data_IF_105228443303
#
_entry.id   IF_105228443303
#
_cell.length_a   1.000
_cell.length_b   1.000
_cell.length_c   1.000
_cell.angle_alpha   90.00
_cell.angle_beta   90.00
_cell.angle_gamma   90.00
#
_symmetry.space_group_name_H-M   'P 1'
#
loop_
_entity.id
_entity.type
_entity.pdbx_description
1 polymer ?
#
# COMPACT_ATOMS: atom_id res chain seq x y z
N UNK A 1 20.40 16.74 6.28
CA UNK A 1 19.02 16.56 5.76
C UNK A 1 18.11 16.51 6.88
N UNK A 2 17.23 17.53 7.48
CA UNK A 2 16.60 17.27 8.54
C UNK A 2 15.09 16.35 7.64
N UNK A 3 14.12 15.17 8.28
CA UNK A 3 13.71 13.97 8.13
C UNK A 3 12.58 14.04 9.36
N UNK A 4 11.04 14.23 8.81
CA UNK A 4 10.34 14.07 9.94
C UNK A 4 9.18 12.61 9.19
N UNK A 5 9.44 11.56 10.26
CA UNK A 5 8.47 10.33 10.08
C UNK A 5 7.53 10.30 10.74
N UNK A 6 6.60 10.35 10.79
CA UNK A 6 5.10 10.51 11.37
C UNK A 6 4.36 9.46 11.81
N UNK A 7 3.28 9.04 13.04
CA UNK A 7 2.76 8.14 12.78
C UNK A 7 1.30 8.45 13.82
N UNK A 8 0.62 7.75 12.65
CA UNK A 8 -0.75 8.68 12.59
C UNK A 8 -1.79 7.86 13.80
N UNK A 9 -1.50 7.93 15.10
CA UNK A 9 -2.13 7.49 16.19
C UNK A 9 -3.94 7.71 16.61
N UNK A 10 -4.65 6.84 16.01
CA UNK A 10 -6.30 6.84 15.98
C UNK A 10 -6.66 6.23 17.22
N UNK A 11 -5.60 5.29 18.19
CA UNK A 11 -6.13 5.22 19.64
C UNK A 11 -5.29 5.60 20.96
N UNK A 12 -5.31 5.61 21.87
CA UNK A 12 -4.67 6.12 23.16
C UNK A 12 -3.52 5.38 23.33
N UNK A 13 -3.08 4.00 22.76
CA UNK A 13 -2.30 3.03 23.44
C UNK A 13 -1.20 3.63 22.02
N UNK A 14 -1.40 4.22 20.74
CA UNK A 14 -0.36 4.81 19.57
C UNK A 14 -0.03 5.60 19.99
N UNK A 15 -0.39 6.61 20.82
CA UNK A 15 0.07 7.76 20.93
C UNK A 15 1.55 7.92 21.95
N UNK A 16 1.27 7.05 23.14
CA UNK A 16 2.27 6.64 24.19
C UNK A 16 3.38 5.79 23.65
N UNK A 17 3.61 4.91 22.29
CA UNK A 17 4.17 4.28 21.87
C UNK A 17 3.95 3.88 20.89
N UNK A 18 4.52 5.10 20.04
CA UNK A 18 4.98 4.69 18.77
C UNK A 18 5.99 3.35 18.36
N UNK A 19 5.89 3.11 17.06
CA UNK A 19 7.26 2.11 16.34
C UNK A 19 7.95 3.25 16.44
N UNK A 20 9.40 2.49 17.04
CA UNK A 20 10.65 3.32 17.30
C UNK A 20 10.73 3.69 16.07
N UNK A 21 11.23 5.04 16.38
CA UNK A 21 11.90 6.37 15.40
C UNK A 21 10.79 6.99 14.46
N UNK A 22 9.78 6.42 14.76
CA UNK A 22 8.11 7.84 14.41
C UNK A 22 8.08 8.68 15.79
N UNK A 23 8.02 10.17 15.32
CA UNK A 23 7.02 10.83 16.15
C UNK A 23 5.48 10.26 15.91
N UNK A 24 5.09 10.42 17.10
CA UNK A 24 3.04 10.22 17.74
C UNK A 24 2.40 12.09 16.65
N UNK A 25 1.90 11.44 16.03
CA UNK A 25 0.77 12.28 15.51
C UNK A 25 -0.57 11.83 15.59
N UNK A 26 -1.61 13.38 16.57
CA UNK A 26 -2.36 12.61 17.32
C UNK A 26 -3.84 12.67 16.50
N UNK A 27 -4.10 11.64 15.99
CA UNK A 27 -5.23 11.66 15.65
C UNK A 27 -6.65 11.30 15.76
N UNK A 28 -6.75 11.31 16.99
CA UNK A 28 -7.64 10.40 18.02
C UNK A 28 -9.29 11.31 16.92
N UNK A 29 -9.06 12.17 16.62
CA UNK A 29 -10.47 13.06 16.55
C UNK A 29 -11.03 12.27 15.18
N UNK A 30 -10.12 11.56 14.17
CA UNK A 30 -10.70 10.78 13.58
C UNK A 30 -12.29 11.06 12.69
N UNK A 31 -12.15 12.10 12.17
CA UNK A 31 -13.72 12.67 11.88
C UNK A 31 -14.31 11.56 10.90
N UNK A 32 -13.34 11.11 9.42
CA UNK A 32 -14.16 10.96 8.47
C UNK A 32 -12.97 9.41 8.65
N UNK A 33 -13.31 8.14 9.29
CA UNK A 33 -12.44 7.03 8.97
C UNK A 33 -12.52 6.45 7.59
N UNK A 34 -13.67 6.56 7.09
CA UNK A 34 -13.75 6.04 5.52
C UNK A 34 -12.49 6.43 4.50
N UNK A 35 -12.25 7.65 4.65
CA UNK A 35 -10.86 7.90 4.03
C UNK A 35 -9.33 7.57 4.50
N UNK A 36 -9.12 6.76 5.65
CA UNK A 36 -8.48 5.87 6.17
C UNK A 36 -6.52 7.31 6.36
N UNK A 37 -5.86 6.72 5.81
CA UNK A 37 -4.91 7.90 5.77
C UNK A 37 -5.11 8.92 5.14
N UNK A 38 -5.74 8.72 3.97
CA UNK A 38 -5.81 10.48 3.13
C UNK A 38 -6.45 11.28 3.64
N UNK A 39 -7.10 11.75 4.98
CA UNK A 39 -7.67 12.58 5.78
C UNK A 39 -6.76 12.74 6.50
N UNK A 40 -5.85 12.07 6.66
CA UNK A 40 -3.72 12.52 7.71
C UNK A 40 -3.84 13.41 6.65
N UNK A 41 -3.48 12.83 5.09
CA UNK A 41 -2.43 13.19 4.31
C UNK A 41 -3.45 14.88 4.40
N UNK A 42 -4.69 15.28 4.14
CA UNK A 42 -5.25 16.13 3.64
C UNK A 42 -5.12 17.14 5.34
N UNK A 43 -5.46 17.02 6.48
CA UNK A 43 -4.63 17.44 7.65
C UNK A 43 -3.02 17.72 7.59
N UNK A 44 -2.13 17.11 7.13
CA UNK A 44 -1.00 17.36 7.16
C UNK A 44 -0.53 18.42 6.26
N UNK A 45 -1.33 18.27 4.78
CA UNK A 45 -0.98 18.97 3.95
C UNK A 45 -1.58 20.70 4.29
N UNK A 46 -2.68 20.68 4.69
CA UNK A 46 -3.53 22.04 5.34
C UNK A 46 -2.85 22.45 6.62
N UNK A 47 -2.02 22.39 7.67
CA UNK A 47 -1.76 22.97 8.46
C UNK A 47 -0.23 23.24 8.11
N UNK A 48 0.07 23.06 6.96
CA UNK A 48 1.91 22.82 6.44
C UNK A 48 2.90 21.88 7.04
N UNK A 49 2.46 21.19 7.68
CA UNK A 49 3.38 20.08 8.20
C UNK A 49 4.34 19.44 7.38
N UNK A 50 4.14 19.39 6.39
CA UNK A 50 4.88 18.86 5.18
C UNK A 50 6.11 19.98 4.77
N UNK A 51 6.06 20.89 5.08
CA UNK A 51 7.07 22.19 4.96
C UNK A 51 8.18 22.34 5.98
N UNK A 52 7.45 21.60 7.10
CA UNK A 52 8.83 21.71 8.29
C UNK A 52 10.18 20.70 8.57
N UNK A 53 10.49 20.37 7.66
CA UNK A 53 11.35 19.13 7.43
C UNK A 53 11.53 19.06 5.58
N UNK A 54 12.78 18.43 4.82
CA UNK A 54 13.26 18.30 3.92
C UNK A 54 12.16 17.58 3.73
N UNK A 55 12.10 15.76 4.21
CA UNK A 55 11.28 14.66 4.04
C UNK A 55 10.07 14.66 4.92
N UNK A 56 8.95 14.44 4.86
CA UNK A 56 8.16 14.21 5.51
C UNK A 56 7.04 13.30 4.83
N UNK A 57 6.87 12.64 6.08
CA UNK A 57 5.89 11.36 5.80
C UNK A 57 5.40 10.64 7.20
N UNK A 58 3.83 9.73 6.82
CA UNK A 58 3.27 9.76 7.75
C UNK A 58 2.43 8.43 7.29
N UNK A 59 2.47 7.38 8.44
CA UNK A 59 2.12 5.75 8.57
C UNK A 59 1.03 5.31 9.02
N UNK A 60 0.47 4.23 9.37
CA UNK A 60 -0.25 3.86 10.38
C UNK A 60 0.35 3.04 11.35
N UNK A 61 0.25 3.43 12.63
CA UNK A 61 0.79 2.26 13.71
C UNK A 61 0.59 1.01 13.37
N UNK A 62 0.22 0.68 11.94
CA UNK A 62 0.23 -1.40 11.41
C UNK A 62 1.49 -1.37 10.68
N UNK A 63 2.20 0.25 10.35
CA UNK A 63 4.06 -0.12 9.69
C UNK A 63 4.43 -1.24 9.76
N UNK A 64 4.52 -1.27 11.07
CA UNK A 64 5.51 -2.29 11.39
C UNK A 64 5.31 -3.41 11.32
N UNK A 65 3.72 -3.80 11.82
CA UNK A 65 3.35 -4.97 11.65
C UNK A 65 3.49 -5.87 10.09
N UNK A 66 3.02 -4.80 9.58
CA UNK A 66 2.64 -5.37 8.15
C UNK A 66 4.41 -5.41 7.32
N UNK A 67 5.49 -4.66 7.49
CA UNK A 67 6.55 -4.14 7.05
C UNK A 67 7.64 -4.62 7.31
N UNK A 68 7.83 -5.08 8.70
CA UNK A 68 8.62 -5.60 9.39
C UNK A 68 9.98 -4.54 9.38
N UNK A 69 9.94 -2.81 9.10
CA UNK A 69 10.68 -1.79 9.46
C UNK A 69 10.07 -1.15 10.54
N UNK A 70 10.75 -0.17 11.33
CA UNK A 70 10.52 1.08 12.21
C UNK A 70 11.16 2.57 11.18
N UNK A 71 11.19 3.03 12.38
CA UNK A 71 11.41 4.66 11.80
C UNK A 71 12.87 4.88 11.79
N UNK A 72 13.72 3.88 12.64
CA UNK A 72 15.22 4.06 12.63
C UNK A 72 15.44 3.51 11.03
N UNK A 73 15.30 2.74 10.42
CA UNK A 73 15.28 1.94 9.43
C UNK A 73 15.36 2.76 8.00
N UNK A 74 14.12 3.51 8.11
CA UNK A 74 13.53 4.34 6.98
C UNK A 74 14.74 5.40 7.64
N UNK A 75 14.80 6.14 8.49
CA UNK A 75 15.35 7.11 8.47
C UNK A 75 16.71 7.01 8.18
N UNK A 76 17.58 5.81 8.49
CA UNK A 76 18.83 5.59 7.76
C UNK A 76 19.15 5.51 6.08
N UNK A 77 18.18 4.61 6.09
CA UNK A 77 17.81 4.58 4.46
C UNK A 77 17.88 5.62 3.64
N UNK A 78 16.74 6.73 3.94
CA UNK A 78 16.72 8.01 3.45
C UNK A 78 18.18 8.61 3.76
N UNK A 79 18.45 8.61 4.71
CA UNK A 79 20.17 9.76 5.16
C UNK A 79 21.27 8.88 4.50
N UNK A 80 21.23 7.09 3.98
CA UNK A 80 22.22 7.14 2.98
C UNK A 80 21.22 7.17 1.36
N UNK A 81 20.41 7.70 1.02
CA UNK A 81 20.21 8.30 -0.23
C UNK A 81 19.73 9.17 -0.46
N UNK A 82 20.48 10.05 -0.23
CA UNK A 82 19.67 11.68 -0.17
C UNK A 82 19.68 12.44 -1.58
N UNK A 83 18.71 13.43 -1.75
CA UNK A 83 18.59 13.77 -3.05
C UNK A 83 17.15 13.46 -4.10
N UNK A 84 16.48 12.57 -2.98
CA UNK A 84 15.62 12.03 -4.32
C UNK A 84 13.93 12.98 -3.60
N UNK A 85 12.91 12.76 -4.55
CA UNK A 85 11.35 13.78 -3.76
C UNK A 85 10.81 12.87 -3.16
N UNK A 86 10.94 11.28 -3.12
CA UNK A 86 9.74 10.25 -3.11
C UNK A 86 10.48 9.17 -2.67
N UNK A 87 10.56 8.67 -0.99
CA UNK A 87 11.19 7.75 -0.76
C UNK A 87 10.15 6.37 -0.48
N UNK A 88 9.92 5.78 -1.14
CA UNK A 88 8.26 4.71 -1.30
C UNK A 88 9.24 3.14 -0.19
N UNK A 89 8.25 2.76 0.86
CA UNK A 89 8.10 1.84 1.54
C UNK A 89 7.32 0.87 1.47
N UNK A 90 7.46 -0.71 0.48
CA UNK A 90 6.42 -1.57 0.11
C UNK A 90 6.08 -2.19 1.59
N UNK A 91 5.00 -2.08 2.34
CA UNK A 91 4.95 -3.17 3.05
C UNK A 91 4.67 -4.73 2.99
N UNK A 92 4.40 -5.02 1.41
CA UNK A 92 3.87 -6.33 1.21
C UNK A 92 4.84 -6.77 -0.31
N UNK A 93 6.20 -6.65 0.35
CA UNK A 93 6.95 -6.83 -1.24
C UNK A 93 6.88 -8.24 -1.95
N UNK A 94 6.23 -9.18 -1.19
CA UNK A 94 6.22 -10.31 -1.65
C UNK A 94 4.51 -10.37 -3.30
N UNK A 95 4.25 -8.79 -3.11
CA UNK A 95 2.98 -8.93 -3.84
C UNK A 95 3.55 -9.06 -5.74
N UNK A 96 4.56 -8.35 -5.82
CA UNK A 96 5.26 -8.39 -7.07
C UNK A 96 4.98 -9.61 -7.91
N UNK A 97 5.74 -10.72 -6.89
CA UNK A 97 5.51 -12.27 -7.82
C UNK A 97 4.37 -12.85 -7.98
N UNK A 98 3.49 -12.25 -7.10
CA UNK A 98 2.06 -12.63 -7.32
C UNK A 98 1.32 -12.41 -8.29
N UNK A 99 1.23 -11.16 -8.69
CA UNK A 99 0.49 -10.70 -10.00
C UNK A 99 1.18 -9.47 -10.50
N UNK A 100 0.85 -9.77 -12.29
CA UNK A 100 1.15 -8.20 -13.14
C UNK A 100 1.23 -7.38 -12.35
N UNK A 101 0.26 -6.98 -12.19
CA UNK A 101 -0.06 -5.50 -11.49
C UNK A 101 -1.08 -5.37 -10.57
N UNK A 102 -1.38 -4.64 -9.72
CA UNK A 102 -2.37 -4.42 -8.12
C UNK A 102 -3.66 -4.24 -8.41
N UNK A 103 -3.76 -4.26 -10.21
CA UNK A 103 -5.12 -3.78 -10.75
C UNK A 103 -5.85 -5.35 -11.03
N UNK A 104 -4.83 -6.40 -11.01
CA UNK A 104 -5.64 -7.53 -11.33
C UNK A 104 -6.03 -8.39 -10.12
N UNK A 105 -5.60 -8.06 -9.14
CA UNK A 105 -5.85 -8.62 -7.61
C UNK A 105 -7.36 -7.61 -7.25
N UNK A 106 -7.30 -6.40 -7.33
CA UNK A 106 -8.73 -6.12 -7.03
C UNK A 106 -9.45 -6.37 -7.08
N UNK A 107 -9.96 -6.77 -8.69
CA UNK A 107 -11.24 -7.31 -9.45
C UNK A 107 -11.74 -8.94 -8.90
N UNK A 108 -10.17 -9.37 -8.09
CA UNK A 108 -10.98 -10.74 -7.39
C UNK A 108 -11.60 -10.47 -5.63
N UNK A 109 -10.64 -9.56 -5.28
CA UNK A 109 -10.59 -9.06 -3.86
C UNK A 109 -11.45 -8.45 -3.85
N UNK A 110 -12.22 -7.62 -4.62
CA UNK A 110 -13.70 -6.52 -4.39
C UNK A 110 -14.68 -7.02 -4.62
N UNK A 111 -14.82 -8.65 -5.84
CA UNK A 111 -15.61 -9.48 -6.62
C UNK A 111 -16.38 -7.97 -7.52
N UNK A 112 -15.38 -7.30 -8.24
CA UNK A 112 -15.99 -6.73 -9.18
C UNK A 112 -15.44 -6.71 -10.48
N UNK A 113 -15.76 -7.29 -11.26
CA UNK A 113 -14.89 -6.98 -13.02
C UNK A 113 -14.94 -5.75 -13.51
N UNK A 114 -16.00 -4.78 -13.15
CA UNK A 114 -15.78 -3.63 -13.70
C UNK A 114 -14.56 -2.35 -12.19
N UNK A 115 -14.01 -2.67 -11.75
CA UNK A 115 -13.44 -1.88 -10.81
C UNK A 115 -12.54 -0.83 -11.41
N UNK A 116 -11.77 -1.57 -12.41
CA UNK A 116 -10.74 -0.29 -13.16
C UNK A 116 -11.18 0.24 -13.98
N UNK A 117 -12.55 0.20 -14.35
CA UNK A 117 -13.51 0.95 -15.19
C UNK A 117 -14.29 1.78 -14.22
N UNK A 118 -14.36 1.59 -12.99
CA UNK A 118 -15.14 2.84 -12.12
C UNK A 118 -14.39 3.73 -11.59
N UNK A 119 -12.92 2.64 -11.27
CA UNK A 119 -11.57 3.98 -11.08
C UNK A 119 -10.95 5.00 -11.82
N UNK A 120 -10.92 4.60 -12.91
CA UNK A 120 -10.88 5.98 -14.43
C UNK A 120 -11.98 6.48 -14.26
N UNK A 121 -13.32 6.42 -14.01
CA UNK A 121 -14.92 7.54 -13.88
C UNK A 121 -14.05 8.35 -13.03
N UNK A 122 -13.91 7.90 -11.99
CA UNK A 122 -13.47 8.99 -10.61
C UNK A 122 -12.46 9.59 -10.89
N UNK A 123 -11.41 9.48 -11.41
CA UNK A 123 -9.96 9.52 -11.77
C UNK A 123 -10.43 11.07 -12.74
N UNK A 124 -11.13 10.23 -14.13
CA UNK A 124 -11.80 11.54 -15.48
C UNK A 124 -12.94 12.65 -14.48
N UNK A 125 -13.63 12.31 -13.94
CA UNK A 125 -14.69 13.14 -13.25
C UNK A 125 -13.50 14.02 -12.49
N UNK A 126 -12.57 13.69 -11.40
CA UNK A 126 -11.99 14.39 -10.71
C UNK A 126 -10.65 15.68 -11.70
N UNK A 127 -10.90 15.10 -12.62
CA UNK A 127 -9.87 15.97 -14.16
C UNK A 127 -8.62 15.34 -13.49
N UNK A 128 -7.71 14.18 -12.64
CA UNK A 128 -6.62 13.60 -12.75
C UNK A 128 -6.14 12.85 -13.59
N UNK A 129 -5.49 13.56 -14.57
CA UNK A 129 -4.60 12.37 -16.11
C UNK A 129 -3.87 11.88 -15.30
N UNK A 130 -4.65 10.17 -15.44
CA UNK A 130 -3.96 9.18 -15.25
C UNK A 130 -4.24 8.04 -16.08
N UNK A 131 -3.71 6.95 -16.35
CA UNK A 131 -4.58 5.61 -16.75
C UNK A 131 -4.32 4.51 -16.29
N UNK A 132 -5.69 4.13 -15.74
CA UNK A 132 -5.26 3.00 -14.48
C UNK A 132 -5.71 1.53 -15.31
N UNK A 133 -6.29 1.47 -16.24
CA UNK A 133 -6.87 1.08 -17.34
C UNK A 133 -5.36 -0.15 -17.94
N UNK A 134 -4.61 0.87 -18.43
CA UNK A 134 -3.80 0.37 -19.08
C UNK A 134 -2.19 0.16 -18.11
N UNK A 135 -1.98 0.13 -17.35
CA UNK A 135 -1.16 -0.34 -16.16
C UNK A 135 -0.35 -1.48 -16.48
N UNK A 136 1.24 -1.26 -16.58
CA UNK A 136 1.82 -2.35 -17.15
C UNK A 136 2.42 -2.84 -15.96
N UNK A 137 3.66 -3.66 -16.16
CA UNK A 137 4.29 -4.51 -15.11
C UNK A 137 4.70 -3.73 -13.64
N UNK A 138 4.00 -4.01 -12.42
CA UNK A 138 4.86 -3.52 -11.39
C UNK A 138 6.00 -4.47 -11.05
N UNK A 139 7.07 -4.07 -10.57
CA UNK A 139 8.49 -4.48 -9.95
C UNK A 139 8.65 -3.66 -8.86
N UNK A 140 9.87 -4.41 -7.95
CA UNK A 140 10.49 -3.48 -6.87
C UNK A 140 10.62 -2.11 -6.74
N UNK A 141 11.18 -1.84 -8.38
CA UNK A 141 11.40 -0.43 -8.58
C UNK A 141 10.70 0.49 -8.81
N UNK A 142 9.05 0.43 -8.92
CA UNK A 142 8.27 0.88 -9.18
C UNK A 142 6.55 0.88 -8.52
N UNK A 143 6.81 -0.13 -7.05
CA UNK A 143 5.92 -0.71 -6.47
C UNK A 143 5.66 -0.60 -5.04
N UNK A 144 4.62 0.46 -4.80
CA UNK A 144 4.50 1.23 -3.45
C UNK A 144 3.26 0.36 -2.64
N UNK A 145 2.15 0.12 -2.94
CA UNK A 145 0.66 -0.01 -2.72
C UNK A 145 0.38 0.16 -1.45
N UNK A 146 1.33 1.41 -0.99
CA UNK A 146 0.22 2.02 0.22
C UNK A 146 0.55 3.23 0.42
N UNK A 147 0.33 4.03 1.63
CA UNK A 147 0.41 5.33 2.07
C UNK A 147 1.58 5.60 2.91
N UNK A 148 2.76 4.07 2.34
CA UNK A 148 4.07 4.64 3.11
C UNK A 148 4.93 4.52 2.10
N UNK A 149 5.14 6.25 1.93
CA UNK A 149 5.84 7.29 1.18
C UNK A 149 6.42 8.18 2.07
N UNK A 150 7.34 8.91 1.98
CA UNK A 150 8.23 9.64 2.76
C UNK A 150 8.24 10.84 1.49
N UNK A 151 8.17 11.84 1.53
CA UNK A 151 8.11 13.09 0.00
C UNK A 151 8.81 14.37 0.63
N UNK A 152 9.06 14.75 -0.45
CA UNK A 152 9.95 16.79 -0.14
C UNK A 152 8.32 17.52 -0.23
N UNK A 153 8.86 18.57 0.09
CA UNK A 153 7.47 20.02 -0.02
C UNK A 153 6.91 19.56 -1.73
N UNK A 154 7.55 19.42 -2.66
CA UNK A 154 7.57 19.54 -3.90
C UNK A 154 6.69 18.28 -4.36
N UNK A 155 7.17 17.17 -3.66
CA UNK A 155 6.25 16.00 -3.47
C UNK A 155 4.87 16.10 -2.98
N UNK A 156 4.59 16.37 -2.09
CA UNK A 156 3.84 16.57 -0.99
C UNK A 156 2.65 17.72 -1.74
N UNK A 157 3.00 18.31 -2.32
CA UNK A 157 2.02 19.46 -2.90
C UNK A 157 1.68 18.55 -4.53
N UNK A 158 2.58 18.57 -5.35
CA UNK A 158 1.75 17.72 -6.54
C UNK A 158 1.06 16.92 -5.95
N UNK A 159 1.25 15.73 -5.06
CA UNK A 159 -0.04 15.17 -5.04
C UNK A 159 -0.85 14.84 -4.27
N UNK A 160 -1.20 15.68 -3.33
CA UNK A 160 -2.19 16.61 -3.17
C UNK A 160 -3.22 17.17 -3.95
N UNK A 161 -2.74 18.37 -4.64
CA UNK A 161 -3.21 18.97 -5.64
C UNK A 161 -3.66 18.42 -6.74
N UNK A 162 -2.72 17.90 -6.98
CA UNK A 162 -3.20 17.18 -8.58
C UNK A 162 -3.85 15.58 -8.75
N UNK A 163 -3.65 14.89 -7.08
CA UNK A 163 -4.52 13.49 -7.28
C UNK A 163 -5.18 13.72 -5.89
N UNK A 164 -4.84 13.81 -4.78
CA UNK A 164 -5.56 13.62 -3.49
C UNK A 164 -6.68 14.24 -3.42
N UNK A 165 -6.58 15.73 -3.16
CA UNK A 165 -7.44 16.59 -3.14
C UNK A 165 -9.20 16.75 -4.01
N UNK A 166 -8.34 16.59 -5.21
CA UNK A 166 -9.41 16.74 -6.55
C UNK A 166 -10.66 15.31 -6.06
N UNK A 167 -9.98 13.56 -6.49
CA UNK A 167 -10.99 12.92 -5.75
C UNK A 167 -11.55 12.83 -4.34
N UNK A 168 -10.91 13.27 -3.29
CA UNK A 168 -11.48 13.04 -1.97
C UNK A 168 -12.61 14.29 -2.04
N UNK A 169 -12.29 15.50 -2.77
CA UNK A 169 -13.33 16.16 -2.85
C UNK A 169 -14.68 16.11 -3.76
N UNK A 170 -14.79 15.54 -4.33
CA UNK A 170 -15.54 15.00 -5.57
C UNK A 170 -17.23 14.71 -4.57
N UNK A 171 -18.32 15.72 -4.89
CA UNK A 171 -19.21 15.55 -4.64
C UNK A 171 -20.40 14.57 -5.17
N UNK A 172 -21.48 14.10 -4.33
CA UNK A 172 -22.32 13.18 -4.78
C UNK A 172 -23.01 13.52 -6.04
N UNK A 173 -23.45 14.54 -6.51
CA UNK A 173 -23.91 15.61 -7.34
C UNK A 173 -23.08 15.26 -8.90
N UNK A 174 -21.72 15.44 -8.81
CA UNK A 174 -20.16 14.72 -9.50
C UNK A 174 -20.55 13.66 -10.28
N UNK A 175 -20.61 12.52 -8.91
CA UNK A 175 -20.41 10.86 -8.93
C UNK A 175 -21.60 10.42 -9.34
N UNK A 176 -22.70 11.13 -8.96
CA UNK A 176 -23.92 10.36 -9.29
C UNK A 176 -23.88 9.41 -7.82
N UNK A 177 -25.02 8.99 -7.98
CA UNK A 177 -25.62 7.98 -6.89
C UNK A 177 -24.80 6.65 -6.81
N UNK A 178 -24.26 5.87 -8.28
CA UNK A 178 -23.90 4.70 -8.38
C UNK A 178 -22.41 5.03 -7.51
N UNK A 179 -21.85 5.38 -8.17
CA UNK A 179 -20.21 5.69 -8.39
C UNK A 179 -19.97 6.54 -6.96
N UNK A 180 -20.60 7.17 -6.38
CA UNK A 180 -20.69 7.59 -4.89
C UNK A 180 -20.19 6.43 -3.67
N UNK A 181 -21.88 5.87 -4.01
CA UNK A 181 -21.77 4.53 -3.00
C UNK A 181 -20.69 3.39 -3.61
N UNK A 182 -20.51 3.19 -4.42
CA UNK A 182 -19.01 2.37 -4.68
C UNK A 182 -17.81 3.25 -4.45
N UNK A 183 -17.55 4.25 -4.08
CA UNK A 183 -16.62 5.12 -3.39
C UNK A 183 -16.39 4.77 -2.04
N UNK A 184 -17.79 5.34 -1.08
CA UNK A 184 -17.88 5.30 0.08
C UNK A 184 -18.90 4.38 1.26
N UNK A 185 -19.25 3.53 0.01
CA UNK A 185 -20.16 2.89 1.05
C UNK A 185 -19.27 0.98 1.32
N UNK A 186 -18.98 0.91 2.72
CA UNK A 186 -18.81 -0.08 3.80
C UNK A 186 -17.96 -1.24 2.40
N UNK A 187 -17.10 -2.07 1.71
CA UNK A 187 -16.85 -2.91 1.12
C UNK A 187 -16.70 -4.10 2.20
N UNK A 188 -16.72 -5.52 1.30
CA UNK A 188 -16.96 -6.91 2.17
C UNK A 188 -15.08 -6.47 2.55
N UNK A 189 -14.63 -7.39 3.65
CA UNK A 189 -13.29 -7.13 4.16
C UNK A 189 -13.23 -7.99 5.01
N UNK A 190 -12.24 -8.50 5.14
CA UNK A 190 -11.81 -9.92 5.52
C UNK A 190 -10.86 -9.95 6.27
N UNK A 191 -10.31 -8.69 7.30
CA UNK A 191 -9.35 -8.42 8.31
C UNK A 191 -10.21 -7.64 9.02
N UNK A 192 -9.97 -7.47 9.90
CA UNK A 192 -9.99 -6.88 11.21
C UNK A 192 -9.87 -5.44 11.43
N UNK A 193 -11.03 -4.89 11.27
CA UNK A 193 -10.71 -3.36 11.22
C UNK A 193 -12.63 -2.49 11.96
N UNK A 194 -12.25 -1.88 12.93
CA UNK A 194 -13.11 -1.14 13.50
C UNK A 194 -14.35 -0.22 12.33
N UNK A 195 -13.50 0.09 11.44
CA UNK A 195 -14.53 0.73 10.41
C UNK A 195 -14.17 0.21 9.30
N UNK A 196 -14.86 -0.63 7.90
CA UNK A 196 -14.91 -0.44 7.33
C UNK A 196 -14.75 0.75 5.68
N UNK A 197 -14.15 1.03 5.32
CA UNK A 197 -13.77 1.40 4.12
C UNK A 197 -14.38 1.38 2.75
N UNK A 198 -15.11 2.53 1.92
CA UNK A 198 -15.62 1.96 0.52
C UNK A 198 -14.21 2.17 -0.89
N UNK A 199 -14.29 1.95 -1.93
CA UNK A 199 -13.01 1.64 -2.96
C UNK A 199 -12.52 2.65 -2.56
N UNK A 200 -12.76 4.27 -2.28
CA UNK A 200 -11.98 5.58 -2.43
C UNK A 200 -10.34 5.53 -1.63
N UNK A 201 -10.21 4.54 -0.40
CA UNK A 201 -8.84 4.52 -0.19
C UNK A 201 -7.81 3.67 -1.20
N UNK A 202 -8.69 2.41 -1.30
CA UNK A 202 -8.11 1.37 -2.50
C UNK A 202 -7.53 1.97 -3.71
N UNK A 203 -8.83 3.06 -4.33
CA UNK A 203 -8.45 3.73 -5.78
C UNK A 203 -7.28 4.67 -5.16
N UNK A 204 -7.00 5.59 -4.63
CA UNK A 204 -5.75 6.59 -4.17
C UNK A 204 -4.92 5.17 -3.59
N UNK A 205 -4.39 4.60 -3.14
CA UNK A 205 -3.49 3.74 -3.11
C UNK A 205 -2.85 3.18 -4.40
N UNK A 206 -4.03 2.90 -5.33
CA UNK A 206 -2.88 2.52 -6.22
C UNK A 206 -2.44 3.78 -7.34
N UNK A 207 -3.59 4.45 -7.33
CA UNK A 207 -3.73 5.59 -7.94
C UNK A 207 -1.85 6.62 -7.92
N UNK A 208 -1.61 6.56 -6.20
CA UNK A 208 -0.50 7.26 -5.83
C UNK A 208 0.71 6.55 -6.27
N UNK A 209 0.64 4.89 -6.30
CA UNK A 209 1.86 4.12 -7.15
C UNK A 209 1.67 4.19 -8.53
N UNK A 210 0.89 4.70 -9.16
CA UNK A 210 0.84 4.93 -10.59
C UNK A 210 1.56 6.62 -10.80
N UNK A 211 0.87 7.53 -10.12
CA UNK A 211 1.38 9.30 -10.29
C UNK A 211 2.70 8.92 -9.68
N UNK A 212 3.33 8.33 -8.92
CA UNK A 212 4.73 8.78 -8.34
C UNK A 212 5.60 8.14 -9.63
N UNK A 213 5.14 7.17 -10.43
CA UNK A 213 5.69 5.98 -11.74
C UNK A 213 5.42 7.42 -12.74
N UNK A 214 4.72 7.85 -12.94
CA UNK A 214 4.52 9.17 -14.16
C UNK A 214 5.42 10.46 -13.77
N UNK A 215 5.00 10.98 -12.83
CA UNK A 215 5.55 12.36 -12.32
C UNK A 215 6.32 12.43 -11.72
N UNK A 216 6.98 11.59 -10.79
CA UNK A 216 8.32 11.26 -10.28
C UNK A 216 9.31 10.22 -10.33
N UNK A 217 9.11 9.36 -11.19
CA UNK A 217 9.87 7.86 -11.94
C UNK A 217 11.62 8.09 -11.49
N UNK A 218 12.10 9.49 -12.30
CA UNK A 218 13.09 10.15 -11.87
C UNK A 218 13.89 10.59 -10.60
N UNK A 219 13.16 10.88 -9.55
CA UNK A 219 13.30 11.31 -8.05
C UNK A 219 12.53 10.53 -7.53
N UNK A 220 12.15 9.25 -7.69
CA UNK A 220 11.57 8.62 -6.35
C UNK A 220 12.91 7.27 -6.13
N UNK A 221 12.84 6.70 -4.84
CA UNK A 221 12.99 5.52 -5.18
C UNK A 221 12.42 4.93 -3.99
N UNK A 222 12.59 3.55 -4.43
CA UNK A 222 11.73 2.23 -3.59
C UNK A 222 12.90 1.35 -2.46
N UNK A 223 12.25 1.27 -0.66
CA UNK A 223 12.95 0.44 -0.89
C UNK A 223 13.40 -1.04 -0.69
N UNK A 224 14.55 -1.32 -1.32
CA UNK A 224 14.83 -2.57 -1.92
C UNK A 224 15.13 -3.48 -0.60
N UNK A 225 14.45 -5.03 -1.07
CA UNK A 225 14.50 -5.63 0.23
C UNK A 225 15.56 -7.01 -0.34
N UNK A 226 16.36 -8.19 0.56
CA UNK A 226 16.47 -9.48 -0.01
C UNK A 226 15.06 -10.46 -0.64
N UNK A 227 15.49 -11.51 -1.11
CA UNK A 227 14.59 -12.42 -0.84
C UNK A 227 13.84 -13.07 0.57
N UNK A 228 15.39 -12.73 1.46
CA UNK A 228 14.75 -13.66 2.74
C UNK A 228 13.64 -12.27 3.20
N UNK A 229 13.99 -10.85 3.28
CA UNK A 229 13.27 -10.23 4.41
C UNK A 229 11.27 -10.11 3.51
N UNK A 230 11.40 -10.69 2.02
CA UNK A 230 10.53 -10.72 1.39
C UNK A 230 9.45 -11.61 1.87
N UNK A 231 10.32 -12.76 1.87
CA UNK A 231 9.77 -13.99 2.51
C UNK A 231 9.31 -13.78 3.89
N UNK A 232 9.78 -13.06 4.78
CA UNK A 232 9.74 -13.06 6.40
C UNK A 232 7.82 -12.32 6.22
N UNK A 233 7.84 -10.98 4.96
CA UNK A 233 6.67 -10.67 4.88
C UNK A 233 5.17 -11.26 4.51
N UNK A 234 5.71 -12.51 3.91
CA UNK A 234 4.14 -13.51 3.34
C UNK A 234 4.02 -13.71 4.66
N UNK A 235 2.31 -13.82 4.00
CA UNK A 235 1.76 -14.13 5.58
C UNK A 235 0.87 -15.51 5.09
N UNK A 236 0.58 -15.77 4.61
CA UNK A 236 0.62 -17.49 4.18
C UNK A 236 1.35 -18.07 3.45
N UNK A 237 1.29 -19.64 3.57
CA UNK A 237 2.16 -20.66 2.91
C UNK A 237 2.26 -20.55 1.50
N UNK A 238 0.83 -20.33 0.88
CA UNK A 238 0.64 -20.43 -0.95
C UNK A 238 1.99 -18.57 -1.05
N UNK A 239 1.74 -18.13 -0.56
CA UNK A 239 2.75 -16.49 -0.71
C UNK A 239 4.00 -16.95 -0.42
N UNK A 240 4.53 -17.54 0.23
CA UNK A 240 5.93 -18.13 0.32
C UNK A 240 6.08 -18.98 -0.83
N UNK A 241 5.42 -19.72 -0.64
CA UNK A 241 5.92 -20.57 -1.91
C UNK A 241 6.13 -20.48 -3.42
N UNK A 242 5.31 -19.73 -3.62
CA UNK A 242 4.73 -18.82 -5.11
C UNK A 242 6.64 -18.20 -5.31
N UNK A 243 6.86 -17.54 -4.16
CA UNK A 243 8.36 -16.43 -4.34
C UNK A 243 9.36 -17.37 -4.05
N UNK A 244 9.49 -18.60 -3.32
CA UNK A 244 10.03 -19.40 -3.15
C UNK A 244 10.63 -20.07 -4.74
N UNK A 245 9.73 -20.84 -5.16
CA UNK A 245 9.88 -21.76 -6.46
C UNK A 245 9.69 -20.72 -7.81
N UNK A 246 9.32 -19.53 -8.18
CA UNK A 246 9.08 -18.93 -9.50
C UNK A 246 9.77 -17.26 -9.04
N UNK A 247 10.56 -17.25 -7.55
CA UNK A 247 10.67 -15.91 -7.63
C UNK A 247 12.09 -14.88 -8.77
N UNK A 248 12.89 -16.36 -8.95
CA UNK A 248 14.01 -16.15 -9.74
C UNK A 248 13.57 -16.27 -11.14
N UNK A 249 12.61 -16.67 -11.54
CA UNK A 249 12.19 -16.28 -13.12
C UNK A 249 11.33 -15.13 -13.45
N UNK A 250 10.73 -15.00 -11.86
CA UNK A 250 10.30 -13.65 -12.16
C UNK A 250 11.25 -12.55 -11.88
N UNK A 251 12.03 -12.40 -11.16
CA UNK A 251 13.43 -11.53 -11.17
C UNK A 251 14.15 -11.60 -12.91
N UNK A 252 14.01 -12.63 -13.47
CA UNK A 252 14.22 -12.89 -14.17
C UNK A 252 13.44 -12.10 -15.65
N UNK A 253 11.96 -11.79 -16.00
CA UNK A 253 11.48 -11.01 -16.20
C UNK A 253 11.85 -10.13 -16.39
N UNK A 254 11.37 -9.39 -15.05
CA UNK A 254 11.54 -8.54 -14.79
C UNK A 254 13.04 -7.27 -15.43
N UNK A 255 13.81 -8.26 -14.96
CA UNK A 255 14.92 -7.87 -15.74
C UNK A 255 15.06 -7.63 -17.17
N UNK A 256 14.84 -8.61 -17.72
CA UNK A 256 14.79 -8.39 -19.69
C UNK A 256 13.58 -7.33 -19.73
N UNK A 257 12.82 -6.91 -19.25
CA UNK A 257 11.23 -5.97 -19.61
C UNK A 257 10.27 -7.05 -20.61
N UNK A 258 11.05 -8.45 -20.30
CA UNK A 258 9.82 -9.29 -21.48
C UNK A 258 9.09 -10.11 -20.71
N UNK A 259 7.87 -9.81 -21.01
CA UNK A 259 6.80 -10.54 -20.88
C UNK A 259 5.76 -11.08 -21.62
N UNK A 260 6.60 -12.24 -21.88
CA UNK A 260 5.75 -13.13 -22.70
C UNK A 260 4.25 -13.82 -22.75
N UNK A 261 4.10 -14.71 -23.18
CA UNK A 261 2.94 -16.00 -23.17
C UNK A 261 2.92 -16.77 -21.69
N UNK A 262 4.37 -16.96 -21.73
CA UNK A 262 4.41 -17.95 -20.25
C UNK A 262 4.50 -17.06 -19.16
N UNK A 263 4.98 -15.88 -19.27
CA UNK A 263 5.06 -15.20 -18.36
C UNK A 263 3.67 -14.30 -17.49
N UNK A 264 3.12 -13.89 -18.86
CA UNK A 264 1.31 -13.89 -18.60
C UNK A 264 0.63 -14.92 -17.95
N UNK A 265 0.67 -16.01 -18.35
CA UNK A 265 0.50 -17.55 -17.95
C UNK A 265 0.77 -17.78 -16.43
N UNK A 266 1.64 -17.62 -15.88
CA UNK A 266 2.02 -17.83 -14.82
C UNK A 266 1.35 -16.24 -14.04
N UNK A 267 2.01 -14.67 -14.06
CA UNK A 267 1.28 -13.91 -13.12
C UNK A 267 -0.63 -14.24 -13.12
N UNK A 268 -1.03 -14.17 -14.40
CA UNK A 268 -2.89 -14.93 -14.20
C UNK A 268 -2.92 -15.95 -13.11
N UNK A 269 -2.50 -17.49 -13.55
CA UNK A 269 -2.42 -18.21 -12.06
C UNK A 269 -2.13 -17.75 -10.72
N UNK A 270 -0.50 -17.55 -10.61
CA UNK A 270 -0.26 -16.56 -9.88
C UNK A 270 -1.62 -15.83 -9.15
N UNK A 271 -2.13 -15.23 -9.34
CA UNK A 271 -2.88 -13.80 -8.82
C UNK A 271 -3.99 -14.73 -8.68
N UNK A 272 -4.46 -15.67 -9.56
CA UNK A 272 -5.65 -16.50 -9.13
C UNK A 272 -5.35 -17.51 -7.70
N UNK A 273 -4.57 -18.00 -7.70
CA UNK A 273 -3.85 -19.06 -6.52
C UNK A 273 -3.92 -17.85 -5.76
N UNK A 274 -3.39 -16.94 -5.35
CA UNK A 274 -3.01 -16.55 -3.69
C UNK A 274 -4.43 -15.49 -3.94
N UNK A 275 -5.13 -15.03 -4.61
CA UNK A 275 -6.31 -14.37 -4.36
C UNK A 275 -6.96 -15.28 -3.65
N UNK A 276 -7.92 -15.93 -4.21
CA UNK A 276 -8.53 -17.07 -3.80
C UNK A 276 -8.08 -18.07 -2.43
N UNK A 277 -6.45 -18.42 -2.24
CA UNK A 277 -6.13 -18.40 -0.68
C UNK A 277 -6.13 -17.54 -0.11
N UNK A 278 -5.89 -16.12 -0.11
CA UNK A 278 -6.17 -15.43 1.00
C UNK A 278 -7.56 -15.36 1.38
N UNK A 279 -8.67 -14.81 0.45
CA UNK A 279 -10.08 -15.53 0.55
C UNK A 279 -10.43 -16.76 1.52
N UNK A 280 -10.03 -17.71 1.26
CA UNK A 280 -9.96 -19.04 1.93
C UNK A 280 -9.67 -18.97 3.21
N UNK A 281 -8.68 -18.14 3.36
CA UNK A 281 -7.38 -18.36 4.68
C UNK A 281 -7.72 -16.74 5.64
N UNK A 282 -7.92 -15.66 5.21
CA UNK A 282 -8.95 -14.87 5.74
C UNK A 282 -9.77 -15.21 6.11
N UNK A 283 -11.22 -15.82 5.91
CA UNK A 283 -12.23 -16.04 6.49
C UNK A 283 -11.71 -17.37 7.62
N UNK A 284 -11.08 -18.10 8.22
CA UNK A 284 -11.02 -19.13 9.01
C UNK A 284 -9.98 -18.36 10.19
N UNK A 285 -8.77 -17.26 9.50
CA UNK A 285 -7.92 -16.93 10.32
C UNK A 285 -7.71 -15.25 9.79
N UNK A 286 -8.81 -14.44 10.56
CA UNK A 286 -8.72 -13.30 10.50
C UNK A 286 -7.48 -11.83 10.18
N UNK A 287 -7.48 -11.88 9.69
CA UNK A 287 -6.29 -10.87 9.67
C UNK A 287 -6.07 -9.92 10.19
N UNK A 288 -4.93 -9.34 11.29
CA UNK A 288 -5.23 -8.06 12.35
C UNK A 288 -3.65 -7.91 12.70
N UNK A 289 -3.50 -6.77 12.05
CA UNK A 289 -2.34 -5.39 12.29
C UNK A 289 -2.52 -4.84 13.60
N UNK A 290 -3.67 -4.35 14.00
CA UNK A 290 -4.32 -3.56 15.19
C UNK A 290 -3.10 -4.07 16.70
N UNK A 291 -3.40 -5.32 16.25
CA UNK A 291 -2.60 -5.24 17.74
C UNK A 291 -0.64 -6.51 17.89
N UNK A 292 -0.01 -5.62 16.62
CA UNK A 292 1.06 -5.85 15.97
C UNK A 292 0.86 -7.22 15.32
N UNK A 293 2.19 -7.69 15.28
CA UNK A 293 2.32 -8.53 14.06
C UNK A 293 1.56 -10.14 14.28
N UNK A 294 1.07 -10.25 13.15
CA UNK A 294 -0.30 -11.26 13.26
C UNK A 294 0.65 -12.57 12.99
N UNK A 295 2.01 -12.87 12.47
CA UNK A 295 2.66 -14.14 11.79
C UNK A 295 2.54 -14.89 13.36
N UNK A 296 3.10 -14.66 14.19
CA UNK A 296 3.78 -15.96 15.10
C UNK A 296 1.98 -16.37 15.55
N UNK A 297 0.95 -15.77 15.36
CA UNK A 297 -0.33 -16.50 15.77
C UNK A 297 -1.07 -17.11 14.64
N UNK A 298 -0.27 -17.27 13.66
CA UNK A 298 -1.03 -18.35 12.37
C UNK A 298 -0.51 -19.52 12.89
N UNK A 299 -1.31 -20.82 12.80
CA UNK A 299 -0.81 -22.33 12.40
C UNK A 299 0.53 -22.36 11.93
N UNK A 300 0.71 -22.35 10.78
CA UNK A 300 1.51 -22.55 9.55
C UNK A 300 3.08 -21.77 10.12
N UNK A 301 2.97 -20.67 11.17
CA UNK A 301 4.31 -20.59 12.01
C UNK A 301 4.59 -21.05 13.09
N UNK A 302 3.63 -21.95 13.68
CA UNK A 302 3.75 -22.39 14.53
C UNK A 302 4.39 -23.95 14.19
N UNK A 303 4.23 -24.64 13.33
CA UNK A 303 4.41 -25.84 12.79
C UNK A 303 5.97 -26.36 13.03
N UNK A 304 6.57 -25.07 12.54
CA UNK A 304 8.45 -25.23 13.16
C UNK A 304 8.88 -25.13 14.29
N UNK A 305 8.09 -24.84 15.39
CA UNK A 305 9.19 -24.69 16.48
C UNK A 305 8.97 -26.21 17.10
N UNK A 306 7.87 -27.20 16.76
CA UNK A 306 7.94 -28.81 17.12
C UNK A 306 8.82 -29.76 17.12
N UNK A 307 9.87 -29.00 15.91
CA UNK A 307 10.72 -30.10 15.77
C UNK A 307 12.18 -29.99 16.19
N UNK A 308 12.72 -28.98 17.10
CA UNK A 308 13.55 -29.12 18.24
C UNK A 308 13.42 -29.59 19.91
N UNK A 309 13.08 -30.91 19.75
CA UNK A 309 13.15 -31.58 20.84
C UNK A 309 13.69 -32.49 20.82
#
# INVERSE_FOLDING_TARGET
MSIRLLQNCIENRHLFDPVPGFESLDFRHNPRPGLREFQVFDEIFAAGVHRTANIVGAVSSRFHAKGLLNGHDVKRWINDHPGYDVYVVNPRPQNIYLCFNNFDRGQITHQDSQLQQRYQEVLNLAGVDLDIVNVGRQHHGNYGMCSYWFGSERFWTDIMEALVLPVIRLSRSQLGDDLYAFLHAPTPYWGVSEHRAGALPHLLERATSLFINTRFQASAIHYARTREEILACCLYPFERELVETFGDQVDGWDRSGCYDDAAMAYFRHANQHAMHGRLAYMTRFPLDFGNGDPRPRFPWFQRNAVTNT
#
